data_IF_925264746407
#
_entry.id   IF_925264746407
#
_cell.length_a   1.000
_cell.length_b   1.000
_cell.length_c   1.000
_cell.angle_alpha   90.00
_cell.angle_beta   90.00
_cell.angle_gamma   90.00
#
_symmetry.space_group_name_H-M   'P 1'
#
loop_
_entity.id
_entity.type
_entity.pdbx_description
1 polymer ?
#
# COMPACT_ATOMS: atom_id res chain seq x y z
N UNK A 1 -3.50 33.69 -7.37
CA UNK A 1 -2.21 32.86 -6.44
C UNK A 1 -2.34 31.63 -6.14
N UNK A 2 -2.21 30.49 -6.71
CA UNK A 2 -2.76 29.03 -7.03
C UNK A 2 -2.10 28.47 -5.82
N UNK A 3 -3.08 27.85 -4.77
CA UNK A 3 -2.64 27.65 -3.52
C UNK A 3 -2.22 25.84 -4.31
N UNK A 4 -1.04 25.81 -3.92
CA UNK A 4 -0.22 24.41 -4.02
C UNK A 4 -0.47 23.40 -2.85
N UNK A 5 -1.59 22.43 -3.07
CA UNK A 5 -1.47 21.40 -2.17
C UNK A 5 -0.56 20.88 -2.23
N UNK A 6 -0.40 19.37 -0.98
CA UNK A 6 1.05 19.17 -0.72
C UNK A 6 0.60 17.57 -2.46
N UNK A 7 1.20 17.26 -3.41
CA UNK A 7 1.51 16.98 -4.02
C UNK A 7 2.62 16.07 -3.90
N UNK A 8 1.89 14.10 -2.89
CA UNK A 8 2.44 13.66 -2.47
C UNK A 8 3.07 12.72 -3.81
N UNK A 9 4.08 12.82 -3.86
CA UNK A 9 4.77 11.92 -4.99
C UNK A 9 5.25 10.41 -4.75
N UNK A 10 4.32 9.75 -5.77
CA UNK A 10 4.06 8.15 -5.74
C UNK A 10 5.56 7.70 -6.00
N UNK A 11 6.32 7.23 -4.73
CA UNK A 11 7.88 6.58 -5.13
C UNK A 11 7.62 4.83 -5.73
N UNK A 12 8.57 4.69 -6.79
CA UNK A 12 7.95 3.21 -7.60
C UNK A 12 9.05 2.37 -6.69
N UNK A 13 8.27 1.61 -6.20
CA UNK A 13 8.54 0.46 -5.33
C UNK A 13 9.40 -0.89 -6.11
N UNK A 14 10.73 -1.21 -6.80
CA UNK A 14 10.87 -2.24 -7.21
C UNK A 14 11.52 -3.50 -6.54
N UNK A 15 10.95 -4.30 -6.86
CA UNK A 15 11.74 -5.99 -6.03
C UNK A 15 12.44 -6.61 -6.75
N UNK A 16 13.58 -7.05 -6.49
CA UNK A 16 14.53 -8.09 -7.57
C UNK A 16 14.48 -9.15 -6.52
N UNK A 17 15.34 -10.59 -6.61
CA UNK A 17 15.70 -11.50 -6.41
C UNK A 17 14.86 -12.83 -5.60
N UNK A 18 13.56 -12.57 -6.47
CA UNK A 18 12.89 -13.95 -5.59
C UNK A 18 13.53 -15.08 -6.35
N UNK A 19 13.07 -16.02 -4.90
CA UNK A 19 13.76 -17.40 -5.06
C UNK A 19 12.47 -18.55 -5.27
N UNK A 20 11.70 -18.41 -5.63
CA UNK A 20 10.33 -18.57 -5.61
C UNK A 20 9.70 -19.38 -7.13
N UNK A 21 9.47 -20.45 -7.18
CA UNK A 21 9.11 -21.07 -8.20
C UNK A 21 7.86 -20.03 -9.35
N UNK A 22 7.59 -20.34 -10.50
CA UNK A 22 6.68 -19.15 -11.24
C UNK A 22 5.55 -18.98 -10.73
N UNK A 23 4.82 -20.27 -10.66
CA UNK A 23 3.80 -20.26 -9.72
C UNK A 23 3.69 -18.96 -8.05
N UNK A 24 4.90 -19.63 -7.56
CA UNK A 24 4.59 -18.58 -6.48
C UNK A 24 4.93 -17.37 -6.24
N UNK A 25 5.78 -16.74 -7.34
CA UNK A 25 6.36 -15.59 -7.69
C UNK A 25 4.98 -14.72 -8.47
N UNK A 26 3.65 -15.36 -8.60
CA UNK A 26 2.75 -14.90 -9.24
C UNK A 26 1.51 -14.71 -7.85
N UNK A 27 1.69 -15.42 -7.05
CA UNK A 27 0.72 -15.27 -6.06
C UNK A 27 1.53 -14.54 -5.19
N UNK A 28 2.54 -13.68 -4.85
CA UNK A 28 3.52 -12.96 -4.21
C UNK A 28 3.59 -12.03 -4.59
N UNK A 29 3.38 -11.83 -6.05
CA UNK A 29 3.18 -10.59 -6.74
C UNK A 29 1.67 -9.96 -6.67
N UNK A 30 0.93 -10.66 -6.66
CA UNK A 30 -0.82 -10.44 -6.50
C UNK A 30 -0.96 -10.20 -5.35
N UNK A 31 -0.62 -11.14 -4.00
CA UNK A 31 -0.58 -11.05 -2.85
C UNK A 31 0.17 -9.20 -2.28
N UNK A 32 1.27 -8.90 -3.22
CA UNK A 32 1.96 -7.51 -2.74
C UNK A 32 1.50 -6.28 -3.10
N UNK A 33 0.84 -6.64 -4.67
CA UNK A 33 0.14 -5.44 -4.97
C UNK A 33 -0.98 -5.12 -4.24
N UNK A 34 -2.05 -5.58 -4.05
CA UNK A 34 -3.05 -5.51 -2.78
C UNK A 34 -3.10 -5.07 -1.30
N UNK A 35 -1.89 -5.31 -0.80
CA UNK A 35 -1.22 -4.92 0.66
C UNK A 35 -0.97 -3.63 0.56
N UNK A 36 -0.12 -3.07 -0.56
CA UNK A 36 0.70 -1.91 -0.89
C UNK A 36 -0.50 -0.81 -0.76
N UNK A 37 -1.33 -0.62 -1.55
CA UNK A 37 -2.09 0.50 -1.94
C UNK A 37 -2.97 0.75 -0.40
N UNK A 38 -3.45 -0.62 0.03
CA UNK A 38 -4.13 -0.63 1.19
C UNK A 38 -3.24 0.49 2.73
N UNK A 39 -2.41 0.48 2.43
CA UNK A 39 -1.34 1.23 3.30
C UNK A 39 -1.13 2.70 2.94
N UNK A 40 -1.11 3.23 1.81
CA UNK A 40 -1.31 4.30 1.03
C UNK A 40 -2.54 5.12 1.50
N UNK A 41 -3.26 4.08 1.09
CA UNK A 41 -4.88 4.73 1.54
C UNK A 41 -5.06 5.29 2.64
N UNK A 42 -4.46 4.31 3.58
CA UNK A 42 -4.46 4.57 5.38
C UNK A 42 -3.49 5.42 5.62
N UNK A 43 -2.32 5.73 5.20
CA UNK A 43 -1.89 6.95 4.99
C UNK A 43 -2.45 8.56 4.52
N UNK A 44 -2.80 8.56 3.67
CA UNK A 44 -3.45 9.52 2.91
C UNK A 44 -4.71 9.90 3.57
N UNK A 45 -5.59 9.29 4.32
CA UNK A 45 -6.09 9.61 5.04
C UNK A 45 -5.99 9.95 6.51
N UNK A 46 -4.83 9.33 7.18
CA UNK A 46 -4.16 9.95 8.36
C UNK A 46 -4.03 11.42 7.86
N UNK A 47 -3.17 12.09 6.81
CA UNK A 47 -2.59 12.98 6.12
C UNK A 47 -3.73 14.19 5.84
N UNK A 48 -4.79 13.71 5.58
CA UNK A 48 -6.15 15.00 5.07
C UNK A 48 -6.89 14.64 6.03
N UNK A 49 -7.03 13.94 6.40
CA UNK A 49 -8.27 14.05 7.69
C UNK A 49 -8.02 13.89 8.87
N UNK A 50 -6.78 13.22 9.34
CA UNK A 50 -6.30 12.68 10.44
C UNK A 50 -6.60 11.82 11.46
N UNK A 51 -7.32 10.99 10.33
CA UNK A 51 -7.93 9.52 10.24
C UNK A 51 -7.43 8.56 10.75
N UNK A 52 -7.39 7.94 11.14
CA UNK A 52 -6.28 5.98 11.61
C UNK A 52 -7.64 5.42 11.47
N UNK A 53 -7.47 4.55 9.69
CA UNK A 53 -8.94 3.60 9.57
C UNK A 53 -8.56 2.20 9.65
N UNK A 54 -7.51 2.30 10.37
CA UNK A 54 -6.87 0.59 10.70
C UNK A 54 -7.15 -0.44 9.70
N UNK A 55 -7.08 0.09 8.67
CA UNK A 55 -6.84 -0.64 7.17
C UNK A 55 -6.67 -2.01 7.48
N UNK A 56 -5.05 -2.03 7.76
CA UNK A 56 -4.60 -3.76 7.69
C UNK A 56 -5.09 -4.41 9.14
N UNK A 57 -5.66 -4.05 10.31
CA UNK A 57 -6.24 -4.93 11.46
C UNK A 57 -7.63 -5.68 10.64
N UNK A 58 -8.27 -4.06 9.40
CA UNK A 58 -9.81 -4.80 9.16
C UNK A 58 -9.67 -6.12 7.95
N UNK A 59 -7.91 -5.68 7.19
CA UNK A 59 -8.29 -6.30 6.36
C UNK A 59 -7.76 -8.25 6.67
N UNK A 60 -6.91 -8.10 7.39
CA UNK A 60 -6.06 -9.26 8.48
C UNK A 60 -6.77 -9.69 9.53
N UNK A 61 -8.53 -9.56 9.75
CA UNK A 61 -8.69 -9.55 11.28
C UNK A 61 -8.95 -11.23 11.96
N UNK A 62 -7.87 -10.94 12.74
CA UNK A 62 -7.97 -12.67 13.27
C UNK A 62 -9.11 -13.17 13.79
N UNK A 63 -9.35 -13.75 13.33
CA UNK A 63 -10.66 -15.22 14.11
C UNK A 63 -10.51 -15.51 15.46
#
# INVERSE_FOLDING_TARGET
MKTNGPFVEAQMLIRYGFQTSAEELIAEINGASGGFTTVLDGLKAYMEHGLNLNLIADKFAKK
#
